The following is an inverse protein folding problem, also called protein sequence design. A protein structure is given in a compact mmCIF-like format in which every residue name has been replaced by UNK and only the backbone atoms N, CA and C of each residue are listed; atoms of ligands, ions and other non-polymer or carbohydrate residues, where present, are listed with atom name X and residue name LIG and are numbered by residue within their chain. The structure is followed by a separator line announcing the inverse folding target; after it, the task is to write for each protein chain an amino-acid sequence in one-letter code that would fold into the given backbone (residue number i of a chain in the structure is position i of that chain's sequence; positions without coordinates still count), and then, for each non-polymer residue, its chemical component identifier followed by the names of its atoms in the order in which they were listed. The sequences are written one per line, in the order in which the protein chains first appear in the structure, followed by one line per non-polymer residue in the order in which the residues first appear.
data_IF_311815371039
#
_entry.id   IF_311815371039
#
_cell.length_a   1.000
_cell.length_b   1.000
_cell.length_c   1.000
_cell.angle_alpha   90.00
_cell.angle_beta   90.00
_cell.angle_gamma   90.00
#
_symmetry.space_group_name_H-M   'P 1'
#
loop_
_entity.id
_entity.type
_entity.pdbx_description
1 polymer ?
#
# COMPACT_ATOMS: atom_id res chain seq x y z
N UNK A 1 19.28 -20.20 -20.34
CA UNK A 1 19.30 -20.66 -19.25
C UNK A 1 18.25 -20.25 -17.88
N UNK A 2 17.89 -20.91 -17.72
CA UNK A 2 16.28 -20.75 -16.93
C UNK A 2 16.97 -20.57 -15.24
N UNK A 3 16.50 -19.52 -14.60
CA UNK A 3 16.80 -19.21 -13.06
C UNK A 3 15.42 -19.25 -12.55
N UNK A 4 15.17 -20.00 -11.55
CA UNK A 4 13.82 -19.76 -10.74
C UNK A 4 14.47 -19.82 -9.44
N UNK A 5 13.87 -18.66 -8.96
CA UNK A 5 13.86 -18.22 -7.33
C UNK A 5 12.35 -18.19 -6.68
N UNK A 6 11.73 -18.86 -6.21
CA UNK A 6 10.10 -19.01 -5.58
C UNK A 6 10.59 -17.95 -3.92
N UNK A 7 10.98 -17.32 -3.92
CA UNK A 7 11.07 -16.43 -3.04
C UNK A 7 9.74 -16.27 -1.99
N UNK A 8 8.60 -15.86 -2.26
CA UNK A 8 7.55 -15.45 -1.71
C UNK A 8 7.19 -17.22 -1.52
N UNK A 9 6.61 -18.19 -1.92
CA UNK A 9 6.95 -19.32 -1.47
C UNK A 9 7.04 -19.74 -0.13
N UNK A 10 8.47 -19.41 -0.42
CA UNK A 10 9.59 -20.06 0.74
C UNK A 10 8.80 -19.15 1.94
N UNK A 11 8.60 -17.76 1.54
CA UNK A 11 8.83 -16.97 2.84
C UNK A 11 7.14 -17.12 3.57
N UNK A 12 6.14 -17.20 2.21
CA UNK A 12 4.57 -18.05 3.10
C UNK A 12 4.79 -19.40 4.05
N UNK A 13 5.63 -19.83 3.33
CA UNK A 13 5.93 -21.76 4.25
C UNK A 13 6.25 -21.05 5.34
N UNK A 14 7.12 -20.76 5.60
CA UNK A 14 7.68 -20.24 6.33
C UNK A 14 6.85 -19.71 7.67
N UNK A 15 6.15 -18.53 7.41
CA UNK A 15 4.99 -17.79 7.79
C UNK A 15 3.96 -18.92 8.65
N UNK A 16 3.34 -20.14 7.85
CA UNK A 16 2.67 -20.70 8.28
C UNK A 16 3.26 -21.98 9.01
N UNK A 17 4.11 -22.21 9.14
CA UNK A 17 4.71 -22.82 10.07
C UNK A 17 5.12 -21.87 11.91
N UNK A 18 5.32 -21.02 11.73
CA UNK A 18 5.49 -19.72 12.58
C UNK A 18 4.01 -20.14 13.10
N UNK A 19 2.95 -19.72 12.27
CA UNK A 19 1.49 -19.40 12.86
C UNK A 19 1.08 -21.06 13.43
N UNK A 20 1.68 -21.93 13.01
CA UNK A 20 0.96 -22.86 13.45
C UNK A 20 2.01 -23.61 15.01
N UNK A 21 3.69 -22.93 15.05
CA UNK A 21 4.26 -22.92 16.67
C UNK A 21 3.89 -22.04 17.51
N UNK A 22 2.94 -20.88 17.33
CA UNK A 22 2.46 -20.03 17.99
C UNK A 22 1.03 -20.32 18.61
N UNK A 23 0.02 -21.12 17.80
CA UNK A 23 -0.97 -21.86 17.85
C UNK A 23 -0.85 -22.90 19.23
N UNK A 24 -0.02 -23.69 18.99
CA UNK A 24 0.77 -24.71 19.96
C UNK A 24 1.19 -24.40 21.39
N UNK A 25 2.06 -22.92 21.09
CA UNK A 25 2.23 -22.46 22.94
C UNK A 25 0.81 -21.83 22.91
N UNK A 26 0.26 -21.55 22.35
CA UNK A 26 -1.15 -20.65 23.28
C UNK A 26 -2.11 -21.71 23.55
N UNK A 27 -2.37 -22.95 23.09
CA UNK A 27 -2.75 -23.96 23.40
C UNK A 27 -2.15 -24.50 24.91
N UNK A 28 -1.04 -24.20 25.47
CA UNK A 28 -0.42 -24.78 26.13
C UNK A 28 -0.29 -23.54 27.93
N UNK A 29 -0.50 -22.98 27.23
CA UNK A 29 -0.81 -21.35 28.48
C UNK A 29 -2.06 -21.39 29.31
N UNK A 30 -1.74 -21.53 30.72
CA UNK A 30 -3.16 -21.50 31.75
C UNK A 30 -3.69 -19.95 30.96
N UNK A 31 -5.08 -20.14 31.71
CA UNK A 31 -6.39 -18.80 31.79
C UNK A 31 -5.56 -18.01 32.38
N UNK A 32 -5.10 -17.86 33.38
CA UNK A 32 -4.36 -17.07 33.73
C UNK A 32 -2.66 -16.22 33.64
N UNK A 33 -1.99 -16.44 32.84
CA UNK A 33 -1.11 -16.53 31.90
C UNK A 33 -1.09 -15.42 30.78
N UNK A 34 -2.49 -16.18 29.91
CA UNK A 34 -3.17 -15.27 28.65
C UNK A 34 -3.80 -14.41 29.10
N UNK A 35 -4.35 -14.21 30.27
CA UNK A 35 -4.71 -12.95 30.44
C UNK A 35 -4.05 -11.98 31.20
N UNK A 36 -2.66 -11.63 31.80
CA UNK A 36 -1.83 -10.72 32.09
C UNK A 36 -0.89 -10.76 31.23
N UNK A 37 -0.88 -11.65 29.99
CA UNK A 37 -0.31 -11.38 28.69
C UNK A 37 -0.87 -10.19 27.87
N UNK A 38 -2.09 -10.51 27.64
CA UNK A 38 -3.14 -9.91 27.36
C UNK A 38 -2.95 -8.36 27.82
N UNK A 39 -3.22 -8.14 29.59
CA UNK A 39 -3.20 -7.16 30.18
C UNK A 39 -2.16 -5.81 29.87
N UNK A 40 -0.80 -6.67 29.71
CA UNK A 40 0.59 -6.48 29.26
C UNK A 40 0.30 -5.43 28.03
N UNK A 41 -0.09 -6.28 26.79
CA UNK A 41 -0.27 -5.79 25.82
C UNK A 41 -0.88 -4.57 25.27
N UNK A 42 -2.07 -4.91 26.08
CA UNK A 42 -3.28 -3.31 26.06
C UNK A 42 -2.75 -2.23 26.89
N UNK A 43 -1.70 -2.36 27.62
CA UNK A 43 -1.23 -1.26 28.69
C UNK A 43 -0.20 -0.65 27.18
N UNK A 44 0.36 -1.82 27.03
CA UNK A 44 1.91 -1.26 25.64
C UNK A 44 1.52 -0.55 24.73
N UNK A 45 0.11 -1.37 24.22
CA UNK A 45 -0.63 -0.61 23.08
C UNK A 45 -1.30 0.96 23.20
N UNK A 46 -1.83 1.08 24.43
CA UNK A 46 -2.09 2.34 24.75
C UNK A 46 -0.94 3.67 25.39
N UNK A 47 -0.14 3.11 25.46
CA UNK A 47 1.57 4.04 25.82
C UNK A 47 1.78 4.57 24.19
N UNK A 48 1.32 3.20 23.55
CA UNK A 48 1.86 3.59 22.04
C UNK A 48 1.17 4.60 21.37
N UNK A 49 -0.13 4.79 21.14
CA UNK A 49 -1.26 5.29 20.46
C UNK A 49 -1.12 6.68 21.32
N UNK A 50 -0.87 6.76 23.12
CA UNK A 50 -0.74 8.05 23.66
C UNK A 50 0.41 8.96 23.44
N UNK A 51 1.23 8.14 23.06
CA UNK A 51 2.82 8.67 22.35
C UNK A 51 2.36 9.42 21.35
N UNK A 52 1.89 8.23 20.35
CA UNK A 52 1.78 9.05 18.78
C UNK A 52 0.75 10.08 18.82
N UNK A 53 -0.33 9.91 19.91
CA UNK A 53 -1.50 11.35 19.95
C UNK A 53 -1.17 12.65 20.05
N UNK A 54 0.10 12.87 21.03
CA UNK A 54 1.22 13.79 21.01
C UNK A 54 2.02 14.19 20.57
N UNK A 55 2.28 13.40 19.75
CA UNK A 55 3.73 13.57 18.22
C UNK A 55 2.37 14.31 17.47
N UNK A 56 1.19 14.14 17.06
CA UNK A 56 0.32 14.12 16.15
C UNK A 56 0.01 15.73 16.57
N UNK A 57 -0.33 15.86 18.07
CA UNK A 57 -0.68 17.03 17.87
C UNK A 57 0.35 18.08 17.81
N UNK A 58 1.64 17.94 17.55
CA UNK A 58 2.58 18.59 17.39
C UNK A 58 2.91 18.99 15.68
N UNK A 59 2.36 18.46 14.75
CA UNK A 59 2.58 18.45 13.36
C UNK A 59 1.72 19.41 12.36
N UNK A 60 1.93 20.09 12.50
CA UNK A 60 1.12 21.10 11.54
C UNK A 60 0.96 20.85 10.11
N UNK A 61 0.38 19.90 9.90
CA UNK A 61 -0.03 19.57 8.51
C UNK A 61 -0.02 20.55 7.55
N UNK A 62 0.76 20.75 6.56
CA UNK A 62 0.53 21.72 5.74
C UNK A 62 0.63 21.32 4.13
N UNK A 63 -0.12 21.55 3.43
CA UNK A 63 -0.37 20.59 2.27
C UNK A 63 0.81 21.34 0.80
N UNK A 64 1.11 20.29 0.46
CA UNK A 64 2.61 20.93 -0.35
C UNK A 64 2.27 21.15 -2.01
N UNK A 65 1.92 22.77 -2.14
CA UNK A 65 1.57 23.00 -3.80
C UNK A 65 2.25 22.08 -4.33
N UNK A 66 3.20 21.57 -4.33
CA UNK A 66 4.26 20.94 -5.67
C UNK A 66 3.65 19.75 -6.06
N UNK A 67 3.30 18.83 -4.66
CA UNK A 67 3.28 17.54 -4.60
C UNK A 67 1.84 17.64 -4.61
N UNK A 68 0.75 18.53 -4.93
CA UNK A 68 -0.59 18.32 -4.88
C UNK A 68 -0.69 18.27 -6.93
N UNK A 69 0.28 19.67 -7.26
CA UNK A 69 0.10 20.21 -8.26
C UNK A 69 1.13 18.50 -9.67
N UNK A 70 1.52 18.25 -8.73
CA UNK A 70 2.47 16.38 -9.48
C UNK A 70 0.98 15.73 -9.60
N UNK A 71 0.06 15.67 -8.25
CA UNK A 71 -0.57 14.35 -8.29
C UNK A 71 -1.93 14.77 -9.40
N UNK A 72 -2.01 16.17 -9.34
CA UNK A 72 -3.20 16.61 -10.07
C UNK A 72 -2.66 16.03 -11.88
N UNK A 73 -1.30 16.32 -11.97
CA UNK A 73 -0.67 15.91 -13.31
C UNK A 73 -0.45 14.45 -13.60
N UNK A 74 -0.14 13.61 -12.83
CA UNK A 74 -0.56 12.16 -12.57
C UNK A 74 -1.96 11.72 -12.88
N UNK A 75 -2.89 11.89 -12.21
CA UNK A 75 -3.56 11.87 -11.82
C UNK A 75 -4.72 11.98 -13.20
N UNK A 76 -4.30 12.86 -14.05
CA UNK A 76 -4.51 12.85 -15.81
C UNK A 76 -4.17 12.20 -16.83
N UNK A 77 -2.77 12.06 -16.65
CA UNK A 77 -2.09 11.23 -17.50
C UNK A 77 -2.34 9.69 -17.11
N UNK A 78 -2.74 9.17 -16.01
CA UNK A 78 -3.20 7.62 -15.86
C UNK A 78 -4.48 7.86 -16.13
N UNK A 79 -5.38 8.53 -16.24
CA UNK A 79 -6.74 8.50 -17.01
C UNK A 79 -6.59 8.45 -18.39
N UNK A 80 -5.63 9.32 -19.21
CA UNK A 80 -5.79 8.73 -20.27
C UNK A 80 -4.83 7.35 -20.56
N UNK A 81 -3.66 6.80 -19.82
CA UNK A 81 -3.28 5.67 -19.93
C UNK A 81 -4.22 4.45 -19.79
N UNK A 82 -5.11 4.69 -18.81
CA UNK A 82 -6.25 3.75 -18.12
C UNK A 82 -6.88 3.74 -19.73
N UNK A 83 -7.62 4.45 -20.12
CA UNK A 83 -7.89 4.62 -21.47
C UNK A 83 -7.30 3.95 -22.50
N UNK A 84 -5.61 3.91 -22.86
CA UNK A 84 -5.38 3.78 -24.00
C UNK A 84 -5.10 2.08 -23.74
N UNK A 85 -4.92 1.42 -22.44
CA UNK A 85 -4.45 0.19 -22.01
C UNK A 85 -6.09 -0.59 -21.43
N UNK A 86 -6.80 0.30 -21.89
CA UNK A 86 -8.31 -0.55 -21.30
C UNK A 86 -8.42 -1.00 -19.55
N UNK A 87 -7.71 -0.55 -18.92
CA UNK A 87 -7.60 -0.29 -17.44
C UNK A 87 -9.53 0.35 -16.70
N UNK A 88 -9.20 -0.39 -15.60
CA UNK A 88 -10.60 0.34 -14.75
C UNK A 88 -9.03 1.57 -13.58
N UNK A 89 -9.79 2.60 -13.28
CA UNK A 89 -9.25 3.62 -13.08
C UNK A 89 -9.76 4.24 -11.82
N UNK A 90 -9.87 4.02 -10.59
CA UNK A 90 -10.14 4.50 -9.42
C UNK A 90 -9.35 5.81 -9.02
N UNK A 91 -9.21 7.42 -8.52
CA UNK A 91 -8.85 8.09 -8.15
C UNK A 91 -9.54 9.22 -7.28
N UNK A 92 -9.01 9.47 -5.72
CA UNK A 92 -9.45 10.40 -5.06
C UNK A 92 -8.34 11.52 -4.75
N UNK A 93 -8.63 12.58 -4.39
CA UNK A 93 -7.98 13.62 -3.16
C UNK A 93 -8.68 14.09 -2.35
N UNK A 94 -7.92 13.77 -1.03
CA UNK A 94 -8.85 14.47 -0.17
C UNK A 94 -9.63 15.56 -0.31
N UNK A 95 -10.11 16.70 0.05
CA UNK A 95 -10.77 17.85 0.33
C UNK A 95 -9.73 18.50 0.99
N UNK A 96 -8.81 18.41 2.23
CA UNK A 96 -8.19 18.74 2.83
C UNK A 96 -6.50 19.13 2.60
N UNK A 97 -6.68 18.45 1.13
CA UNK A 97 -5.53 18.29 0.21
C UNK A 97 -3.85 17.46 1.14
N UNK A 98 -4.18 17.05 1.89
CA UNK A 98 -3.13 15.64 2.50
C UNK A 98 -3.05 14.61 2.23
N UNK A 99 -4.25 13.90 1.22
CA UNK A 99 -3.86 12.90 0.50
C UNK A 99 -4.03 12.99 -0.59
N UNK A 100 -3.87 12.20 -1.48
CA UNK A 100 -4.57 11.48 -2.69
C UNK A 100 -4.23 9.93 -2.67
N UNK A 101 -5.23 9.46 -3.71
CA UNK A 101 -4.52 8.01 -4.27
C UNK A 101 -5.09 8.25 -5.89
N UNK A 102 -4.44 7.20 -6.52
CA UNK A 102 -4.90 6.75 -8.21
C UNK A 102 -4.60 5.02 -8.08
N UNK A 103 -5.55 4.32 -8.14
CA UNK A 103 -5.91 3.28 -8.03
C UNK A 103 -5.91 2.45 -9.72
N UNK A 104 -5.49 1.59 -10.48
CA UNK A 104 -5.96 0.94 -11.81
C UNK A 104 -5.95 -0.92 -11.34
N UNK A 105 -7.26 -1.19 -11.86
CA UNK A 105 -7.16 -2.71 -12.02
C UNK A 105 -7.52 -3.15 -13.21
N UNK A 106 -7.00 -4.11 -13.95
CA UNK A 106 -6.84 -5.10 -14.75
C UNK A 106 -6.65 -6.09 -15.26
N UNK A 107 -6.96 -7.40 -15.75
CA UNK A 107 -6.82 -8.52 -16.07
C UNK A 107 -5.15 -8.64 -16.60
N UNK A 108 -5.11 -8.68 -17.40
CA UNK A 108 -3.91 -8.48 -18.09
C UNK A 108 -3.76 -7.36 -18.74
N UNK A 109 -2.29 -6.64 -19.00
CA UNK A 109 -1.93 -5.32 -19.78
C UNK A 109 -0.37 -5.49 -19.83
N UNK A 110 -0.72 -5.21 -21.63
CA UNK A 110 0.66 -5.13 -21.90
C UNK A 110 1.16 -3.76 -22.55
N UNK A 111 2.35 -3.37 -21.82
CA UNK A 111 3.18 -1.66 -22.46
C UNK A 111 4.19 -2.43 -23.58
N UNK A 112 3.96 -2.22 -24.71
CA UNK A 112 5.01 -2.91 -25.68
C UNK A 112 6.07 -1.69 -26.03
N UNK A 113 6.58 -2.07 -26.94
CA UNK A 113 7.43 -1.01 -27.61
C UNK A 113 7.30 -0.14 -28.36
N UNK A 114 6.02 -0.60 -29.07
CA UNK A 114 5.01 0.36 -29.82
C UNK A 114 4.00 1.43 -29.58
N UNK A 115 3.82 0.95 -27.96
CA UNK A 115 2.94 1.54 -26.85
C UNK A 115 2.97 3.08 -27.11
N UNK A 116 2.34 3.71 -26.73
CA UNK A 116 2.11 5.52 -26.77
C UNK A 116 3.34 5.62 -25.31
N UNK A 117 4.54 6.65 -26.17
CA UNK A 117 5.72 6.71 -24.99
C UNK A 117 4.79 6.96 -23.42
N UNK A 118 4.12 8.01 -23.47
CA UNK A 118 3.24 8.46 -22.64
C UNK A 118 2.89 7.48 -21.58
N UNK A 119 2.33 6.10 -21.87
CA UNK A 119 2.29 4.91 -21.10
C UNK A 119 3.26 4.13 -20.12
N UNK A 120 4.17 4.23 -20.90
CA UNK A 120 5.68 3.88 -20.04
C UNK A 120 5.85 4.91 -19.21
N UNK A 121 5.75 6.55 -19.70
CA UNK A 121 6.14 7.14 -19.11
C UNK A 121 5.27 7.72 -17.72
N UNK A 122 3.83 7.44 -18.02
CA UNK A 122 3.01 7.46 -16.84
C UNK A 122 3.01 6.43 -15.61
N UNK A 123 3.35 5.15 -16.21
CA UNK A 123 3.10 4.42 -15.51
C UNK A 123 4.53 4.25 -14.58
N UNK A 124 5.88 4.52 -15.15
CA UNK A 124 7.00 4.92 -14.40
C UNK A 124 6.91 6.02 -13.29
N UNK A 125 6.35 6.93 -13.94
CA UNK A 125 6.02 8.12 -12.67
C UNK A 125 5.06 7.81 -11.87
N UNK A 126 4.13 6.85 -11.90
CA UNK A 126 3.08 6.41 -10.68
C UNK A 126 4.39 5.51 -9.70
N UNK A 127 4.80 4.93 -10.29
CA UNK A 127 5.61 4.22 -9.23
C UNK A 127 7.03 5.06 -8.75
N UNK A 128 7.54 5.82 -9.46
CA UNK A 128 8.49 7.10 -8.98
C UNK A 128 8.12 7.67 -7.94
N UNK A 129 6.82 8.40 -7.88
CA UNK A 129 6.50 9.53 -7.09
C UNK A 129 5.47 8.87 -6.38
N UNK A 130 4.96 8.08 -6.04
CA UNK A 130 3.75 7.25 -5.22
C UNK A 130 4.80 6.95 -3.85
N UNK A 131 4.06 7.19 -2.45
CA UNK A 131 4.89 7.20 -1.42
C UNK A 131 4.51 5.79 -0.69
N UNK A 132 3.66 4.80 -1.33
CA UNK A 132 2.95 3.38 -1.01
C UNK A 132 2.74 2.89 -2.25
N UNK A 133 2.80 1.48 -2.63
CA UNK A 133 2.16 0.95 -3.68
C UNK A 133 2.14 -0.33 -3.32
N UNK A 134 0.49 -0.36 -3.21
CA UNK A 134 0.00 -1.27 -3.13
C UNK A 134 -0.14 -2.90 -4.53
N UNK A 135 -0.06 -3.78 -4.24
CA UNK A 135 -0.63 -4.44 -5.44
C UNK A 135 -0.77 -5.58 -5.33
N UNK A 136 -2.29 -6.47 -5.15
CA UNK A 136 -3.12 -7.40 -4.79
C UNK A 136 -3.73 -7.95 -6.25
N UNK A 137 -3.85 -9.37 -5.72
CA UNK A 137 -5.04 -9.90 -6.97
C UNK A 137 -6.51 -9.74 -6.02
N UNK A 138 -7.00 -9.43 -6.81
CA UNK A 138 -8.76 -9.20 -6.13
C UNK A 138 -9.82 -9.40 -7.49
N UNK A 139 -10.75 -10.54 -7.11
CA UNK A 139 -11.92 -10.51 -8.31
C UNK A 139 -10.99 -10.78 -9.57
N UNK A 140 -10.15 -11.80 -9.18
CA UNK A 140 -9.29 -12.17 -11.03
C UNK A 140 -8.73 -10.79 -11.44
N UNK A 141 -8.44 -9.67 -10.73
CA UNK A 141 -8.02 -8.56 -11.11
C UNK A 141 -6.40 -8.24 -10.79
N UNK A 142 -5.04 -7.84 -11.37
CA UNK A 142 -4.69 -7.09 -10.79
C UNK A 142 -5.03 -5.90 -10.21
N UNK A 143 -4.94 -5.74 -8.96
CA UNK A 143 -5.75 -3.85 -8.48
C UNK A 143 -4.14 -3.54 -7.91
N UNK A 144 -3.37 -2.45 -8.66
CA UNK A 144 -2.05 -1.24 -8.27
C UNK A 144 -3.37 0.31 -7.66
N UNK A 145 -2.82 -0.28 -6.45
CA UNK A 145 -2.79 1.29 -5.90
C UNK A 145 -1.44 2.18 -5.30
N UNK A 146 -1.74 3.45 -5.69
CA UNK A 146 -0.62 4.06 -5.91
C UNK A 146 -1.15 5.76 -4.46
N UNK A 147 -0.05 5.46 -3.83
CA UNK A 147 -0.97 6.48 -2.73
C UNK A 147 -0.27 7.72 -2.14
N UNK A 148 -0.17 8.93 -2.05
CA UNK A 148 0.60 9.92 -2.09
C UNK A 148 0.11 10.61 -1.10
N UNK A 149 1.08 11.18 -0.04
CA UNK A 149 0.92 12.41 0.92
C UNK A 149 1.39 13.34 0.20
N UNK A 150 0.09 14.36 0.02
CA UNK A 150 0.64 15.81 -0.14
C UNK A 150 0.84 16.66 0.72
N UNK A 151 1.25 16.67 1.80
CA UNK A 151 1.86 17.56 3.05
C UNK A 151 2.70 17.78 2.71
N UNK A 152 3.66 18.28 3.38
CA UNK A 152 4.59 18.82 3.79
C UNK A 152 6.08 17.47 4.56
#
# INVERSE_FOLDING_TARGET
MLIECKYYDVAAKEMEELDKQIAEESENLSEGELQLENDRRDFQLAEIIRSFKEKEKMKEIVPDPEKIALFIRLQRASMELAKLLELNIVTMKKDDDTYGYIELSYGISWILSDSPKMCKKTMAMLYENADQICSEVKDNCVVQRFEFELEK
#
